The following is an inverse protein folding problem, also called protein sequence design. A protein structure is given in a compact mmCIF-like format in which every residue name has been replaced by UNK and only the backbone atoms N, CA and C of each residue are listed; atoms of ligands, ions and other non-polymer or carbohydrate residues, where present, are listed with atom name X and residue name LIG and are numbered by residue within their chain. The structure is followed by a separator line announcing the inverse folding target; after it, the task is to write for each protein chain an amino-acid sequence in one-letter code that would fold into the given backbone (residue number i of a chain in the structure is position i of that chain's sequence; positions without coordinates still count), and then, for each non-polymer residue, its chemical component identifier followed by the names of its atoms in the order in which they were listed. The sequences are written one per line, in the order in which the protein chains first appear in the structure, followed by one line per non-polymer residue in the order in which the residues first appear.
data_IF_325463952831
#
_entry.id   IF_325463952831
#
_cell.length_a   1.000
_cell.length_b   1.000
_cell.length_c   1.000
_cell.angle_alpha   90.00
_cell.angle_beta   90.00
_cell.angle_gamma   90.00
#
_symmetry.space_group_name_H-M   'P 1'
#
loop_
_entity.id
_entity.type
_entity.pdbx_description
1 polymer ?
#
# COMPACT_ATOMS: atom_id res chain seq x y z
N UNK A 1 2.13 -22.21 18.33
CA UNK A 1 1.55 -22.20 17.00
C UNK A 1 1.53 -20.52 16.46
N UNK A 2 2.22 -20.11 15.72
CA UNK A 2 2.32 -18.98 14.55
C UNK A 2 0.73 -18.88 14.25
N UNK A 3 0.75 -17.74 14.63
CA UNK A 3 -0.88 -17.17 14.65
C UNK A 3 -0.69 -16.92 12.88
N UNK A 4 -1.57 -17.90 11.62
CA UNK A 4 -1.19 -17.56 10.53
C UNK A 4 -2.42 -16.20 10.04
N UNK A 5 -3.42 -15.89 11.02
CA UNK A 5 -3.98 -14.70 11.37
C UNK A 5 -3.33 -13.66 11.15
N UNK A 6 -2.26 -13.02 12.01
CA UNK A 6 -0.89 -12.22 11.66
C UNK A 6 -0.07 -12.38 10.32
N UNK A 7 -0.07 -13.28 10.08
CA UNK A 7 1.29 -13.40 9.14
C UNK A 7 0.84 -13.40 7.66
N UNK A 8 -0.68 -13.35 7.30
CA UNK A 8 -2.16 -12.86 6.33
C UNK A 8 -1.41 -11.47 6.46
N UNK A 9 -1.99 -10.60 7.42
CA UNK A 9 -2.10 -9.09 7.46
C UNK A 9 -0.39 -8.93 7.88
N UNK A 10 0.63 -9.03 8.21
CA UNK A 10 2.35 -8.88 7.92
C UNK A 10 2.44 -9.39 6.31
N UNK A 11 2.25 -9.86 5.48
CA UNK A 11 2.29 -9.91 4.14
C UNK A 11 1.71 -8.99 3.52
N UNK A 12 0.39 -9.00 3.67
CA UNK A 12 -0.21 -7.22 2.91
C UNK A 12 0.05 -5.85 3.62
N UNK A 13 0.56 -5.58 4.64
CA UNK A 13 1.07 -4.28 5.00
C UNK A 13 2.44 -4.73 4.36
N UNK A 14 3.33 -5.54 4.18
CA UNK A 14 4.65 -5.72 3.59
C UNK A 14 4.23 -5.00 1.81
N UNK A 15 2.55 -5.61 1.84
CA UNK A 15 2.87 -5.42 -0.12
C UNK A 15 2.94 -3.82 -0.40
N UNK A 16 2.03 -3.35 0.63
CA UNK A 16 2.31 -1.70 0.75
C UNK A 16 3.35 -1.31 0.48
N UNK A 17 4.43 -1.72 1.57
CA UNK A 17 5.85 -1.30 1.13
C UNK A 17 6.64 -1.87 -0.05
N UNK A 18 5.79 -2.94 -0.68
CA UNK A 18 6.38 -2.71 -1.47
C UNK A 18 5.91 -1.82 -2.91
N UNK A 19 4.59 -1.87 -3.01
CA UNK A 19 3.66 -0.53 -3.68
C UNK A 19 4.32 0.51 -3.84
N UNK A 20 4.43 1.53 -2.34
CA UNK A 20 5.17 2.47 -2.31
C UNK A 20 7.01 2.66 -2.94
N UNK A 21 7.62 1.31 -2.64
CA UNK A 21 8.90 1.05 -3.55
C UNK A 21 9.01 1.13 -4.92
N UNK A 22 8.11 0.56 -5.59
CA UNK A 22 8.37 -0.18 -6.75
C UNK A 22 7.70 1.06 -7.50
N UNK A 23 6.70 2.25 -6.91
CA UNK A 23 6.08 3.38 -7.29
C UNK A 23 6.92 4.56 -7.58
N UNK A 24 7.62 4.60 -6.61
CA UNK A 24 9.02 5.30 -6.57
C UNK A 24 9.96 5.71 -7.02
N UNK A 25 10.11 4.23 -8.52
CA UNK A 25 10.45 4.10 -9.11
C UNK A 25 9.84 3.83 -10.69
N UNK A 26 8.89 4.22 -10.80
CA UNK A 26 8.28 4.79 -11.87
C UNK A 26 7.57 3.47 -12.57
N UNK A 27 7.71 2.49 -12.19
CA UNK A 27 7.22 0.57 -11.69
C UNK A 27 5.94 0.76 -11.96
N UNK A 28 5.08 1.61 -12.70
CA UNK A 28 3.71 1.61 -11.81
C UNK A 28 2.85 0.09 -12.25
N UNK A 29 2.96 -0.43 -12.95
CA UNK A 29 2.04 -2.10 -13.16
C UNK A 29 2.65 -2.26 -12.03
N UNK A 30 3.85 -2.74 -11.59
CA UNK A 30 4.55 -3.87 -10.39
C UNK A 30 3.61 -2.97 -9.04
N UNK A 31 3.69 -1.75 -8.75
CA UNK A 31 3.29 -1.01 -7.95
C UNK A 31 2.05 -1.45 -7.37
N UNK A 32 1.08 -1.13 -8.59
CA UNK A 32 -0.39 -1.33 -8.45
C UNK A 32 -0.69 -2.93 -8.67
N UNK A 33 0.02 -3.85 -8.59
CA UNK A 33 -0.25 -5.04 -8.48
C UNK A 33 -0.04 -5.90 -7.13
N UNK A 34 0.96 -5.11 -6.72
CA UNK A 34 1.26 -4.80 -4.89
C UNK A 34 0.49 -4.63 -4.57
N UNK A 35 0.16 -2.99 -4.28
CA UNK A 35 -1.14 -2.02 -3.37
C UNK A 35 -2.75 -3.19 -3.86
N UNK A 36 -3.14 -3.99 -4.98
CA UNK A 36 -3.94 -4.49 -4.94
C UNK A 36 -4.48 -5.75 -4.09
N UNK A 37 -3.28 -6.83 -3.75
CA UNK A 37 -2.90 -7.33 -2.98
C UNK A 37 -3.09 -6.92 -1.44
N UNK A 38 -2.58 -5.87 -1.43
CA UNK A 38 -2.63 -5.35 0.00
C UNK A 38 -4.22 -4.70 0.07
N UNK A 39 -4.96 -4.32 -0.70
CA UNK A 39 -6.23 -3.91 -0.27
C UNK A 39 -7.21 -5.04 -0.22
N UNK A 40 -7.02 -6.59 -0.90
CA UNK A 40 -7.43 -7.67 -0.69
C UNK A 40 -8.11 -7.70 0.68
N UNK A 41 -7.04 -7.64 1.52
CA UNK A 41 -6.40 -8.11 3.03
C UNK A 41 -6.79 -7.38 3.67
N UNK A 42 -6.56 -5.87 4.07
CA UNK A 42 -6.16 -4.87 4.54
C UNK A 42 -7.69 -4.65 4.14
N UNK A 43 -8.41 -3.48 5.90
CA UNK A 43 -9.89 -3.37 5.99
C UNK A 43 -9.48 -1.61 4.88
N UNK A 44 -10.75 -1.29 4.56
CA UNK A 44 -11.10 -0.73 3.91
C UNK A 44 -10.59 0.77 4.42
N UNK A 45 -11.61 0.99 5.56
CA UNK A 45 -11.43 1.81 6.47
C UNK A 45 -9.91 2.12 7.07
N UNK A 46 -8.91 1.55 6.97
CA UNK A 46 -7.67 1.48 6.85
C UNK A 46 -6.44 1.99 6.05
N UNK A 47 -7.16 2.18 4.50
CA UNK A 47 -6.91 2.64 3.54
C UNK A 47 -7.61 3.89 2.77
N UNK A 48 -8.17 4.41 3.65
CA UNK A 48 -9.27 6.00 3.46
C UNK A 48 -8.45 6.88 2.59
N UNK A 49 -6.96 6.88 2.72
CA UNK A 49 -6.37 7.92 1.94
C UNK A 49 -5.39 7.64 0.83
N UNK A 50 -5.59 6.10 0.42
CA UNK A 50 -5.47 5.55 -0.69
C UNK A 50 -6.54 5.56 -1.91
N UNK A 51 -7.89 6.23 -1.34
CA UNK A 51 -9.19 5.54 -2.13
C UNK A 51 -8.96 6.93 -3.29
N UNK A 52 -8.48 8.12 -3.61
CA UNK A 52 -8.44 8.34 -4.74
C UNK A 52 -7.43 7.72 -5.61
N UNK A 53 -6.44 7.71 -5.04
CA UNK A 53 -5.41 6.55 -6.18
C UNK A 53 -6.30 4.96 -6.44
N UNK A 54 -6.64 4.36 -5.70
CA UNK A 54 -7.42 3.22 -6.18
C UNK A 54 -8.82 3.47 -7.12
N UNK A 55 -9.32 4.38 -6.71
CA UNK A 55 -11.06 4.99 -7.85
C UNK A 55 -10.08 5.39 -8.85
N UNK A 56 -8.90 5.65 -9.17
CA UNK A 56 -8.91 6.35 -10.46
C UNK A 56 -6.99 6.29 -10.78
N UNK A 57 -6.81 5.19 -10.69
CA UNK A 57 -4.85 4.96 -10.33
C UNK A 57 -4.53 5.95 -12.26
N UNK A 58 -5.12 5.90 -13.02
CA UNK A 58 -4.51 6.70 -14.40
C UNK A 58 -4.49 8.03 -14.43
N UNK A 59 -5.46 8.58 -13.76
CA UNK A 59 -5.26 10.45 -13.76
C UNK A 59 -3.95 10.46 -12.45
N UNK A 60 -4.05 9.37 -11.38
CA UNK A 60 -3.68 9.96 -10.00
C UNK A 60 -1.95 9.82 -10.02
N UNK A 61 -1.50 8.76 -11.12
CA UNK A 61 -0.09 8.01 -11.57
C UNK A 61 -0.12 8.90 -13.03
N UNK A 62 -0.67 9.86 -13.26
CA UNK A 62 -0.73 10.75 -14.89
C UNK A 62 1.08 11.45 -15.06
N UNK A 63 2.20 11.69 -14.22
CA UNK A 63 3.08 12.12 -13.83
C UNK A 63 4.39 11.20 -13.08
N UNK A 64 5.50 11.93 -13.13
CA UNK A 64 6.48 11.59 -12.03
C UNK A 64 6.00 12.14 -11.03
N UNK A 65 6.07 13.39 -10.88
CA UNK A 65 5.48 13.68 -9.61
C UNK A 65 4.06 13.41 -8.40
N UNK A 66 3.07 13.26 -9.15
CA UNK A 66 2.24 12.31 -8.89
C UNK A 66 2.70 10.68 -8.44
N UNK A 67 3.65 10.12 -9.04
CA UNK A 67 3.84 8.80 -8.46
C UNK A 67 4.67 9.30 -7.49
N UNK A 68 5.46 9.98 -7.13
CA UNK A 68 6.38 10.20 -5.97
C UNK A 68 5.26 10.60 -4.51
N UNK A 69 4.50 11.69 -4.69
CA UNK A 69 3.05 11.63 -3.96
C UNK A 69 2.71 10.70 -3.05
N UNK A 70 2.46 9.76 -4.05
CA UNK A 70 1.18 8.51 -3.99
C UNK A 70 2.38 7.28 -3.55
N UNK A 71 3.51 7.67 -3.35
CA UNK A 71 4.42 6.48 -3.12
C UNK A 71 4.60 6.69 -2.05
N UNK A 72 4.62 7.96 -1.28
CA UNK A 72 4.76 8.18 -0.58
C UNK A 72 3.20 8.64 0.79
N UNK A 73 2.51 8.19 -0.01
CA UNK A 73 1.55 8.45 0.78
C UNK A 73 0.99 6.53 1.08
N UNK A 74 1.21 5.73 -0.08
CA UNK A 74 1.26 4.69 0.18
C UNK A 74 2.07 3.88 1.63
N UNK A 75 3.40 4.81 1.67
CA UNK A 75 4.34 4.42 3.01
C UNK A 75 4.10 4.35 3.89
N UNK A 76 3.25 5.86 4.07
CA UNK A 76 2.96 6.79 5.14
C UNK A 76 2.00 5.77 6.08
N UNK A 77 0.57 4.74 4.85
CA UNK A 77 -0.25 4.18 5.79
C UNK A 77 0.54 2.80 5.82
N UNK A 78 1.53 2.73 5.17
CA UNK A 78 2.79 1.54 5.55
C UNK A 78 2.77 1.06 7.57
N UNK A 79 3.51 2.50 7.39
CA UNK A 79 4.07 2.95 8.75
C UNK A 79 3.05 3.26 9.76
N UNK A 80 1.65 3.24 9.52
CA UNK A 80 0.53 3.29 10.47
C UNK A 80 0.31 1.89 10.70
N UNK A 81 0.03 0.97 9.60
CA UNK A 81 -0.40 -0.33 10.35
C UNK A 81 0.70 -1.32 10.25
N UNK A 82 2.02 -1.27 10.37
CA UNK A 82 2.98 -1.49 10.49
C UNK A 82 3.69 -1.14 12.38
N UNK A 83 3.18 -0.43 12.65
CA UNK A 83 2.93 0.33 14.22
C UNK A 83 1.96 -0.54 14.82
N UNK A 84 1.01 -0.18 14.32
CA UNK A 84 -0.25 -1.03 14.95
C UNK A 84 0.03 -2.79 14.97
N UNK A 85 0.64 -3.25 14.30
CA UNK A 85 1.04 -4.81 14.31
C UNK A 85 2.20 -5.17 14.86
N UNK A 86 2.83 -3.80 15.52
CA UNK A 86 4.03 -4.27 16.38
C UNK A 86 3.30 -3.96 17.95
N UNK A 87 2.46 -3.64 18.16
CA UNK A 87 2.21 -3.38 19.36
C UNK A 87 0.88 -4.31 20.04
N UNK A 88 0.42 -5.14 18.52
CA UNK A 88 -0.39 -6.63 19.51
C UNK A 88 0.12 -7.37 20.05
#
# INVERSE_FOLDING_TARGET
MTNLKNDLQADAVGNLYRAAFYLAKSEQILALNFLKKATQKIPKENLKSLKPLLDNPKFNLSSKIKEKYWAEKILDEYKILLNQINYC
#
